data_IF_574688887049
#
_entry.id   IF_574688887049
#
_cell.length_a   1.000
_cell.length_b   1.000
_cell.length_c   1.000
_cell.angle_alpha   90.00
_cell.angle_beta   90.00
_cell.angle_gamma   90.00
#
_symmetry.space_group_name_H-M   'P 1'
#
loop_
_entity.id
_entity.type
_entity.pdbx_description
1 polymer ?
#
# COMPACT_ATOMS: atom_id res chain seq x y z
N UNK A 1 -12.33 4.75 -1.89
CA UNK A 1 -10.88 4.80 -2.19
C UNK A 1 -10.51 5.01 -3.46
N UNK A 2 -9.76 5.94 -4.02
CA UNK A 2 -8.60 6.27 -5.23
C UNK A 2 -7.49 5.38 -5.26
N UNK A 3 -7.26 5.07 -6.35
CA UNK A 3 -6.09 4.33 -6.74
C UNK A 3 -5.40 5.05 -8.05
N UNK A 4 -4.57 5.51 -8.00
CA UNK A 4 -3.59 5.58 -9.68
C UNK A 4 -3.00 5.03 -9.88
N UNK A 5 -2.64 4.54 -11.01
CA UNK A 5 -1.71 3.59 -11.34
C UNK A 5 -2.03 2.63 -10.70
N UNK A 6 -3.36 1.86 -10.71
CA UNK A 6 -3.91 0.68 -10.50
C UNK A 6 -3.28 -0.50 -10.51
N UNK A 7 -2.90 -0.70 -11.96
CA UNK A 7 -1.93 -1.90 -12.62
C UNK A 7 -0.76 -1.70 -11.71
N UNK A 8 -0.22 -0.81 -10.84
CA UNK A 8 1.04 -1.35 -10.12
C UNK A 8 0.82 -2.69 -8.90
N UNK A 9 -0.73 -2.18 -8.23
CA UNK A 9 -1.17 -3.18 -7.39
C UNK A 9 -2.83 -4.36 -7.70
N UNK A 10 -3.31 -4.07 -8.98
CA UNK A 10 -3.85 -4.70 -9.00
C UNK A 10 -3.31 -5.51 -10.92
N UNK A 11 -2.16 -5.90 -10.49
CA UNK A 11 -1.27 -6.58 -11.81
C UNK A 11 -1.48 -8.82 -12.66
N UNK A 12 -2.52 -8.34 -13.59
CA UNK A 12 -2.49 -9.84 -14.21
C UNK A 12 -1.35 -10.87 -14.06
N UNK A 13 0.50 -10.01 -14.18
CA UNK A 13 0.89 -11.01 -14.42
C UNK A 13 1.53 -11.69 -12.77
N UNK A 14 0.67 -11.07 -11.99
CA UNK A 14 0.90 -11.61 -9.96
C UNK A 14 -0.04 -12.99 -10.27
N UNK A 15 -0.99 -12.62 -10.43
CA UNK A 15 -2.34 -14.39 -10.68
C UNK A 15 -1.49 -15.27 -11.51
N UNK A 16 -0.43 -15.43 -12.40
CA UNK A 16 -0.04 -16.33 -13.41
C UNK A 16 1.09 -17.14 -12.86
N UNK A 17 1.79 -16.47 -11.94
CA UNK A 17 2.72 -17.42 -10.72
C UNK A 17 2.39 -18.39 -9.88
N UNK A 18 1.44 -18.06 -9.27
CA UNK A 18 0.96 -18.39 -7.86
C UNK A 18 -0.28 -19.61 -7.89
N UNK A 19 -1.19 -19.58 -9.09
CA UNK A 19 -2.61 -19.44 -9.53
C UNK A 19 -3.70 -19.39 -8.04
N UNK A 20 -3.63 -18.65 -7.28
CA UNK A 20 -3.91 -18.48 -6.15
C UNK A 20 -4.16 -17.08 -6.27
N UNK A 21 -5.46 -16.54 -6.20
CA UNK A 21 -6.24 -15.37 -5.51
C UNK A 21 -5.12 -14.31 -5.30
N UNK A 22 -5.28 -13.21 -5.52
CA UNK A 22 -3.96 -11.99 -5.16
C UNK A 22 -4.85 -11.71 -3.95
N UNK A 23 -4.48 -11.22 -2.82
CA UNK A 23 -4.56 -10.92 -1.30
C UNK A 23 -5.75 -9.45 -1.85
N UNK A 24 -4.95 -8.69 -3.24
CA UNK A 24 -5.54 -7.51 -2.96
C UNK A 24 -6.62 -7.87 -3.96
N UNK A 25 -6.87 -8.86 -4.81
CA UNK A 25 -8.25 -9.50 -5.33
C UNK A 25 -9.41 -9.67 -4.41
N UNK A 26 -9.06 -10.31 -3.23
CA UNK A 26 -9.76 -10.93 -2.49
C UNK A 26 -10.48 -9.11 -1.49
N UNK A 27 -9.55 -8.64 -1.08
CA UNK A 27 -9.52 -7.19 -0.59
C UNK A 27 -10.48 -6.65 -1.59
N UNK A 28 -10.59 -6.19 -2.71
CA UNK A 28 -11.21 -5.70 -3.61
C UNK A 28 -12.61 -5.99 -3.84
N UNK A 29 -12.83 -7.75 -3.13
CA UNK A 29 -14.43 -8.12 -3.30
C UNK A 29 -15.00 -7.79 -2.02
N UNK A 30 -14.34 -7.91 -0.92
CA UNK A 30 -14.39 -7.70 0.41
C UNK A 30 -15.21 -6.61 0.83
N UNK A 31 -14.39 -5.26 0.23
CA UNK A 31 -14.25 -3.78 0.77
C UNK A 31 -15.44 -3.08 0.17
N UNK A 32 -16.25 -4.00 -1.14
CA UNK A 32 -17.65 -3.93 -1.43
C UNK A 32 -18.67 -3.81 -0.18
N UNK A 33 -18.83 -5.19 0.37
CA UNK A 33 -19.68 -5.31 1.20
C UNK A 33 -19.58 -4.84 2.76
N UNK A 34 -18.01 -3.84 2.81
CA UNK A 34 -18.38 -2.65 3.90
C UNK A 34 -19.14 -1.48 3.31
N UNK A 35 -20.26 -1.14 1.78
CA UNK A 35 -20.07 -0.16 1.32
C UNK A 35 -19.02 1.12 1.07
N UNK A 36 -17.62 0.47 0.81
CA UNK A 36 -16.63 1.42 0.20
C UNK A 36 -16.90 1.14 -1.23
N UNK A 37 -16.30 2.07 -1.48
CA UNK A 37 -16.38 2.43 -3.23
C UNK A 37 -14.89 2.47 -3.68
N UNK A 38 -14.65 1.82 -4.10
CA UNK A 38 -13.01 2.02 -4.72
C UNK A 38 -13.05 2.65 -6.47
N UNK A 39 -12.21 3.45 -6.78
CA UNK A 39 -12.00 4.26 -7.86
C UNK A 39 -10.36 3.82 -8.33
N UNK A 40 -10.58 2.90 -9.57
CA UNK A 40 -8.96 2.57 -10.21
C UNK A 40 -9.02 3.95 -11.52
N UNK A 41 -7.92 4.26 -11.57
CA UNK A 41 -7.35 5.26 -12.08
C UNK A 41 -6.32 4.39 -12.95
N UNK A 42 -6.39 4.24 -14.63
CA UNK A 42 -5.14 3.77 -15.06
C UNK A 42 -5.01 3.40 -16.43
N UNK A 43 -3.67 4.13 -16.94
CA UNK A 43 -3.68 4.61 -18.08
C UNK A 43 -3.01 3.38 -19.46
N UNK A 44 -2.91 1.98 -18.44
CA UNK A 44 -2.71 0.71 -18.97
C UNK A 44 -3.10 0.04 -18.74
N UNK A 45 -4.85 -0.35 -19.13
CA UNK A 45 -6.02 -1.40 -18.79
C UNK A 45 -5.50 -2.62 -19.37
N UNK A 46 -4.75 -2.53 -20.09
CA UNK A 46 -4.55 -4.61 -20.81
C UNK A 46 -3.35 -5.21 -19.97
N UNK A 47 -2.56 -4.15 -18.74
CA UNK A 47 -2.21 -4.66 -17.45
C UNK A 47 -2.79 -4.63 -16.59
N UNK A 48 -4.26 -4.19 -16.09
CA UNK A 48 -4.77 -4.61 -14.52
C UNK A 48 -5.19 -6.65 -14.83
N UNK A 49 -5.31 -7.00 -13.78
CA UNK A 49 -5.82 -8.40 -13.58
C UNK A 49 -7.99 -8.16 -14.24
N UNK A 50 -7.79 -9.02 -14.77
CA UNK A 50 -9.01 -9.59 -15.70
C UNK A 50 -10.49 -9.51 -14.46
N UNK A 51 -9.77 -10.00 -13.19
CA UNK A 51 -10.39 -9.82 -12.07
C UNK A 51 -10.94 -8.48 -11.99
N UNK A 52 -10.11 -7.25 -11.49
CA UNK A 52 -10.36 -5.91 -11.63
C UNK A 52 -11.04 -5.48 -12.37
N UNK A 53 -10.87 -5.48 -13.53
CA UNK A 53 -12.10 -5.13 -14.76
C UNK A 53 -13.17 -5.70 -15.08
N UNK A 54 -13.27 -7.04 -14.68
CA UNK A 54 -14.51 -8.11 -14.87
C UNK A 54 -15.48 -6.96 -13.24
N UNK A 55 -14.99 -7.11 -12.19
CA UNK A 55 -15.59 -6.82 -11.47
C UNK A 55 -16.51 -5.37 -10.65
N UNK A 56 -15.43 -4.43 -12.15
CA UNK A 56 -16.06 -2.90 -11.79
C UNK A 56 -17.40 -2.87 -12.42
N UNK A 57 -18.06 -1.93 -11.63
CA UNK A 57 -19.53 -1.84 -11.80
C UNK A 57 -19.87 -0.73 -12.98
N UNK A 58 -18.90 0.18 -12.66
CA UNK A 58 -18.52 1.52 -13.69
C UNK A 58 -17.42 1.39 -14.50
N UNK A 59 -17.43 1.24 -15.87
CA UNK A 59 -16.40 1.49 -16.41
C UNK A 59 -16.18 2.71 -17.43
N UNK A 60 -14.81 3.83 -16.80
CA UNK A 60 -14.90 5.04 -18.11
C UNK A 60 -14.34 4.92 -18.53
N UNK A 61 -14.37 4.88 -20.03
CA UNK A 61 -13.44 4.94 -21.05
C UNK A 61 -13.11 6.05 -21.84
N UNK A 62 -11.78 6.58 -21.45
CA UNK A 62 -11.80 7.56 -22.24
C UNK A 62 -10.41 7.23 -23.76
N UNK A 63 -10.13 8.35 -24.57
CA UNK A 63 -9.48 8.01 -25.43
C UNK A 63 -8.01 6.65 -25.54
N UNK A 64 -8.10 5.88 -26.07
CA UNK A 64 -7.18 4.76 -26.87
C UNK A 64 -6.06 4.72 -27.04
N UNK A 65 -4.78 5.16 -27.55
CA UNK A 65 -4.08 4.59 -28.80
C UNK A 65 -3.66 2.98 -28.99
N UNK A 66 -3.34 2.14 -27.66
CA UNK A 66 -2.68 0.88 -27.88
C UNK A 66 -3.55 0.06 -28.14
N UNK A 67 -3.52 -0.60 -29.08
CA UNK A 67 -4.71 -1.91 -29.45
C UNK A 67 -4.42 -2.64 -28.35
N UNK A 68 -3.63 -3.15 -27.54
CA UNK A 68 -3.92 -3.99 -26.70
C UNK A 68 -4.97 -3.91 -24.95
N UNK A 69 -4.53 -2.39 -24.91
CA UNK A 69 -5.79 -1.59 -24.63
C UNK A 69 -6.78 -1.08 -25.01
N UNK A 70 -6.93 -1.23 -26.46
CA UNK A 70 -8.54 -0.93 -26.97
C UNK A 70 -8.97 -2.71 -26.93
N UNK A 71 -8.02 -3.51 -27.05
CA UNK A 71 -9.04 -4.94 -26.92
C UNK A 71 -9.20 -5.24 -25.22
N UNK A 72 -8.61 -4.99 -24.50
CA UNK A 72 -9.20 -5.63 -22.86
C UNK A 72 -10.19 -4.77 -22.66
N UNK A 73 -10.12 -3.14 -23.09
CA UNK A 73 -11.72 -2.46 -22.88
C UNK A 73 -12.50 -2.85 -23.69
N UNK A 74 -12.55 -3.31 -25.14
CA UNK A 74 -13.17 -3.61 -25.68
C UNK A 74 -14.05 -4.61 -25.15
N UNK A 75 -13.56 -5.68 -24.76
CA UNK A 75 -14.45 -6.77 -23.42
C UNK A 75 -14.95 -6.47 -22.71
N UNK A 76 -14.12 -5.70 -21.68
CA UNK A 76 -14.72 -4.80 -20.91
C UNK A 76 -15.93 -4.09 -20.34
N UNK A 77 -15.99 -3.36 -21.65
CA UNK A 77 -17.36 -2.57 -22.21
C UNK A 77 -18.09 -3.56 -22.84
N UNK A 78 -18.11 -4.57 -23.57
CA UNK A 78 -19.07 -5.29 -24.01
C UNK A 78 -19.21 -4.65 -25.35
N UNK A 79 -18.67 -4.36 -26.03
CA UNK A 79 -18.18 -3.96 -27.69
C UNK A 79 -18.06 -4.66 -28.52
N UNK A 80 -19.20 -5.49 -29.02
CA UNK A 80 -19.38 -6.41 -30.21
C UNK A 80 -18.72 -5.57 -31.50
N UNK A 81 -19.55 -4.46 -31.65
CA UNK A 81 -18.98 -3.78 -33.00
C UNK A 81 -18.34 -1.96 -32.73
N UNK A 82 -17.66 -1.68 -33.44
CA UNK A 82 -17.62 -0.17 -33.51
C UNK A 82 -16.04 0.02 -32.20
N UNK A 83 -15.17 -0.97 -31.94
CA UNK A 83 -14.15 -0.56 -30.89
C UNK A 83 -12.98 0.57 -31.34
N UNK A 84 -12.97 1.20 -32.66
CA UNK A 84 -12.79 1.63 -33.23
C UNK A 84 -12.91 3.45 -32.66
N UNK A 85 -14.16 3.28 -32.06
CA UNK A 85 -14.71 4.44 -31.59
C UNK A 85 -13.44 4.77 -30.15
N UNK A 86 -13.21 3.86 -29.77
CA UNK A 86 -12.01 3.95 -28.35
C UNK A 86 -10.88 4.82 -28.49
N UNK A 87 -10.48 4.88 -30.27
CA UNK A 87 -9.42 5.20 -30.74
C UNK A 87 -9.20 6.77 -31.17
N UNK A 88 -11.24 7.15 -31.65
CA UNK A 88 -11.40 8.04 -32.12
C UNK A 88 -12.26 9.69 -31.23
N UNK A 89 -12.45 8.31 -29.85
CA UNK A 89 -12.64 10.12 -28.87
C UNK A 89 -11.94 11.10 -29.03
N UNK A 90 -12.81 11.99 -28.99
CA UNK A 90 -12.34 13.39 -28.90
C UNK A 90 -11.89 13.67 -27.56
N UNK A 91 -11.30 14.82 -26.97
CA UNK A 91 -10.39 15.24 -25.58
C UNK A 91 -12.16 15.59 -24.99
N UNK A 92 -12.40 15.12 -24.03
CA UNK A 92 -13.63 15.20 -22.85
C UNK A 92 -14.70 14.35 -23.70
N UNK A 93 -14.79 13.37 -24.18
CA UNK A 93 -15.21 12.37 -24.52
C UNK A 93 -15.23 11.01 -23.46
N UNK A 94 -15.93 10.19 -23.72
CA UNK A 94 -15.82 8.73 -23.02
C UNK A 94 -17.20 7.94 -23.30
N UNK A 95 -16.70 6.11 -23.21
CA UNK A 95 -17.32 5.25 -23.29
C UNK A 95 -17.49 4.66 -21.63
N UNK A 96 -19.22 4.92 -21.81
CA UNK A 96 -19.70 4.28 -20.10
C UNK A 96 -20.42 3.12 -20.03
N UNK A 97 -20.17 2.16 -19.31
CA UNK A 97 -20.55 0.49 -19.34
C UNK A 97 -20.74 0.67 -17.45
N UNK A 98 -21.81 0.81 -17.01
CA UNK A 98 -22.85 0.08 -15.73
C UNK A 98 -23.22 -1.67 -16.15
N UNK A 99 -22.51 -2.48 -14.99
CA UNK A 99 -23.22 -3.74 -14.94
C UNK A 99 -25.07 -3.50 -14.49
N UNK A 100 -25.83 -2.80 -14.62
CA UNK A 100 -26.88 -3.27 -14.17
C UNK A 100 -27.89 -2.33 -14.73
N UNK A 101 -27.69 -0.97 -14.14
CA UNK A 101 -28.54 0.36 -14.81
C UNK A 101 -29.14 0.25 -16.20
N UNK A 102 -28.04 0.37 -16.47
CA UNK A 102 -28.04 0.72 -18.00
C UNK A 102 -27.17 -0.69 -18.74
N UNK A 103 -27.84 -1.33 -19.98
CA UNK A 103 -27.51 -2.55 -20.37
C UNK A 103 -26.62 -2.33 -21.66
N UNK A 104 -26.60 -1.48 -22.22
CA UNK A 104 -25.61 -1.28 -23.21
C UNK A 104 -24.91 -0.05 -22.87
N UNK A 105 -23.44 -0.03 -23.57
CA UNK A 105 -22.11 1.30 -23.27
C UNK A 105 -23.11 2.44 -24.24
N UNK A 106 -22.39 3.23 -23.67
CA UNK A 106 -22.75 4.87 -23.69
C UNK A 106 -22.08 6.24 -24.19
N UNK A 107 -21.93 6.89 -25.05
CA UNK A 107 -21.22 8.03 -24.97
C UNK A 107 -21.83 8.90 -24.06
N UNK A 108 -20.82 9.77 -23.17
CA UNK A 108 -20.55 11.05 -22.58
C UNK A 108 -19.92 11.90 -23.17
N UNK A 109 -20.28 12.70 -22.55
CA UNK A 109 -19.52 14.01 -22.44
C UNK A 109 -19.08 14.83 -20.84
N UNK A 110 -17.50 14.96 -20.88
CA UNK A 110 -17.02 15.19 -19.40
C UNK A 110 -16.95 16.70 -19.74
N UNK A 111 -17.81 17.33 -18.67
CA UNK A 111 -17.85 18.65 -18.94
C UNK A 111 -15.99 19.49 -18.32
N UNK A 112 -15.41 20.18 -19.04
CA UNK A 112 -14.76 20.49 -19.06
C UNK A 112 -13.87 21.43 -17.46
N UNK A 113 -12.74 20.83 -16.80
CA UNK A 113 -12.45 21.80 -15.77
C UNK A 113 -10.93 21.92 -15.48
N UNK A 114 -11.00 23.33 -15.53
CA UNK A 114 -10.30 24.51 -16.03
C UNK A 114 -8.89 24.55 -15.27
N UNK A 115 -7.97 23.79 -15.33
CA UNK A 115 -7.01 23.60 -13.80
C UNK A 115 -6.01 24.47 -14.43
N UNK A 116 -5.45 25.80 -13.98
CA UNK A 116 -4.98 26.52 -14.18
C UNK A 116 -3.18 26.14 -13.21
N UNK A 117 -2.44 25.85 -14.20
CA UNK A 117 -1.08 24.96 -14.00
C UNK A 117 -0.64 26.14 -13.14
N UNK A 118 0.25 25.42 -11.85
CA UNK A 118 0.38 26.50 -10.80
C UNK A 118 -0.30 27.70 -9.81
N UNK A 119 -1.04 27.29 -9.90
CA UNK A 119 -1.96 27.73 -8.91
C UNK A 119 -2.04 27.33 -7.73
N UNK A 120 -1.55 25.95 -7.75
CA UNK A 120 -1.47 25.02 -6.88
C UNK A 120 -0.25 24.21 -6.76
N UNK A 121 1.44 24.97 -5.62
CA UNK A 121 2.01 24.23 -5.19
C UNK A 121 2.24 23.14 -4.46
N UNK A 122 3.51 22.04 -4.99
CA UNK A 122 3.79 21.62 -3.79
C UNK A 122 3.01 21.41 -2.51
N UNK A 123 3.71 23.16 -2.03
CA UNK A 123 4.04 23.66 -0.83
C UNK A 123 2.21 23.65 -0.16
N UNK A 124 1.80 24.34 -0.77
CA UNK A 124 0.44 24.47 -0.32
C UNK A 124 -0.10 23.43 -0.35
N UNK A 125 -0.19 22.24 -1.42
CA UNK A 125 -0.53 20.57 -1.07
C UNK A 125 -0.07 20.14 0.44
N UNK A 126 1.55 19.78 0.54
CA UNK A 126 2.15 19.73 1.67
C UNK A 126 1.31 20.12 3.08
N UNK A 127 0.61 21.18 3.14
CA UNK A 127 0.25 22.46 3.63
C UNK A 127 -0.94 22.19 4.12
N UNK A 128 -1.57 22.11 3.64
CA UNK A 128 -3.46 21.36 3.35
C UNK A 128 -3.32 20.30 4.17
N UNK A 129 -2.16 19.31 3.42
CA UNK A 129 -2.39 17.76 4.10
C UNK A 129 -1.97 18.19 5.59
N UNK A 130 -1.06 18.24 6.01
CA UNK A 130 -0.73 18.34 7.22
C UNK A 130 -2.20 18.79 8.00
N UNK A 131 -2.52 19.70 7.60
CA UNK A 131 -3.95 19.89 8.39
C UNK A 131 -5.22 18.78 8.40
N UNK A 132 -5.41 18.34 7.39
CA UNK A 132 -5.77 16.87 7.85
C UNK A 132 -5.62 15.67 8.20
N UNK A 133 -4.39 15.65 7.85
CA UNK A 133 -3.55 14.60 8.44
C UNK A 133 -3.25 14.71 10.28
N UNK A 134 -3.29 16.07 11.01
CA UNK A 134 -3.69 16.20 11.96
C UNK A 134 -4.98 15.85 12.75
N UNK A 135 -6.01 16.10 12.21
CA UNK A 135 -7.96 15.86 11.82
C UNK A 135 -7.45 13.97 12.00
N UNK A 136 -6.78 13.25 11.06
CA UNK A 136 -7.12 11.65 11.33
C UNK A 136 -6.09 11.70 12.62
N UNK A 137 -5.21 11.79 12.74
CA UNK A 137 -4.26 11.61 14.10
C UNK A 137 -5.25 11.59 15.29
N UNK A 138 -6.22 12.89 15.42
CA UNK A 138 -7.36 12.57 16.14
C UNK A 138 -8.40 11.75 16.33
N UNK A 139 -8.68 11.80 15.23
CA UNK A 139 -10.06 10.73 14.90
C UNK A 139 -9.48 9.07 15.28
N UNK A 140 -8.17 8.68 14.77
CA UNK A 140 -7.71 7.11 15.28
C UNK A 140 -7.74 7.02 16.48
N UNK A 141 -7.56 8.57 17.37
CA UNK A 141 -7.78 8.44 19.06
C UNK A 141 -9.16 8.19 19.97
N UNK A 142 -9.94 8.43 19.10
CA UNK A 142 -11.55 8.41 19.38
C UNK A 142 -12.22 7.05 18.85
N UNK A 143 -11.51 6.47 18.52
CA UNK A 143 -12.94 4.80 17.88
C UNK A 143 -12.11 3.88 18.66
N UNK A 144 -11.19 4.38 20.07
CA UNK A 144 -10.78 3.33 20.97
C UNK A 144 -11.60 3.39 22.11
N UNK A 145 -12.47 2.62 22.07
CA UNK A 145 -13.74 2.66 23.51
C UNK A 145 -14.86 1.78 22.16
N UNK A 146 -15.23 0.56 22.78
CA UNK A 146 -14.85 -0.01 24.01
C UNK A 146 -15.02 -1.59 23.62
N UNK A 147 -13.90 -2.57 23.95
CA UNK A 147 -14.10 -3.93 24.29
C UNK A 147 -13.40 -3.90 25.28
N UNK A 148 -14.36 -5.05 26.12
CA UNK A 148 -14.14 -5.14 27.71
C UNK A 148 -12.90 -5.99 27.89
N UNK A 149 -11.50 -6.01 27.69
CA UNK A 149 -10.56 -6.16 28.28
C UNK A 149 -10.35 -5.48 29.85
N UNK A 150 -10.48 -6.10 30.44
CA UNK A 150 -10.37 -5.77 32.18
C UNK A 150 -8.85 -5.49 32.36
N UNK A 151 -8.63 -4.41 33.32
CA UNK A 151 -7.54 -4.58 34.14
C UNK A 151 -6.33 -3.93 33.44
N UNK A 152 -6.01 -2.49 33.58
CA UNK A 152 -5.00 -1.61 32.47
C UNK A 152 -3.42 -2.12 33.64
N UNK A 153 -2.84 -1.55 33.00
CA UNK A 153 -1.31 -0.88 33.58
C UNK A 153 -1.52 0.70 32.92
N UNK A 154 -1.40 1.83 33.84
CA UNK A 154 -0.23 2.59 34.09
C UNK A 154 0.66 2.83 32.46
N UNK A 155 0.55 4.23 32.29
CA UNK A 155 1.62 5.35 31.00
C UNK A 155 3.00 5.16 31.28
N UNK A 156 3.50 4.01 32.47
CA UNK A 156 4.91 4.06 32.67
C UNK A 156 5.12 2.60 31.78
N UNK A 157 4.31 1.77 31.22
CA UNK A 157 4.28 0.56 30.95
C UNK A 157 4.79 0.77 29.40
N UNK A 158 4.72 1.84 28.68
CA UNK A 158 4.87 1.95 27.05
C UNK A 158 5.81 2.50 26.86
N UNK A 159 6.87 3.28 27.60
CA UNK A 159 8.17 3.02 27.22
C UNK A 159 9.14 2.40 27.85
N UNK A 160 9.17 0.81 28.70
CA UNK A 160 9.54 0.22 29.07
C UNK A 160 9.37 -1.24 27.87
N UNK A 161 8.35 -1.00 27.24
CA UNK A 161 8.23 -2.28 26.40
C UNK A 161 8.68 -1.75 25.10
N UNK A 162 9.01 -0.38 24.82
CA UNK A 162 9.51 -0.48 23.85
C UNK A 162 11.05 -0.48 23.83
N UNK A 163 11.66 -0.24 25.27
CA UNK A 163 13.10 -0.57 25.25
C UNK A 163 13.19 -1.84 25.45
N UNK A 164 12.80 -2.39 26.05
CA UNK A 164 12.64 -4.15 26.14
C UNK A 164 12.40 -5.01 24.38
N UNK A 165 11.69 -4.42 23.62
CA UNK A 165 11.43 -4.65 22.17
C UNK A 165 12.68 -4.36 21.27
N UNK A 166 13.60 -3.08 21.83
CA UNK A 166 14.56 -2.53 21.32
C UNK A 166 15.80 -3.39 21.78
N UNK A 167 15.83 -4.24 22.58
CA UNK A 167 17.32 -4.74 23.38
C UNK A 167 16.92 -6.03 22.89
N UNK A 168 15.59 -6.70 22.87
CA UNK A 168 15.39 -8.12 21.96
C UNK A 168 15.87 -8.09 20.47
N UNK A 169 15.62 -7.27 19.66
CA UNK A 169 15.98 -6.45 18.54
C UNK A 169 17.60 -6.66 18.18
N UNK A 170 18.27 -5.72 19.26
CA UNK A 170 19.96 -5.65 19.30
C UNK A 170 20.41 -7.23 19.17
N UNK A 171 19.32 -8.01 20.33
CA UNK A 171 20.16 -9.20 20.65
C UNK A 171 19.78 -10.33 19.45
N UNK A 172 18.65 -10.44 19.03
CA UNK A 172 18.37 -11.29 17.22
C UNK A 172 19.46 -10.77 16.44
N UNK A 173 20.43 -9.60 16.62
CA UNK A 173 21.08 -9.35 15.30
C UNK A 173 22.59 -10.22 16.09
N UNK A 174 22.75 -9.96 16.96
CA UNK A 174 24.13 -10.88 17.48
C UNK A 174 23.96 -12.15 16.94
N UNK A 175 22.95 -12.72 17.89
CA UNK A 175 22.25 -14.36 17.72
C UNK A 175 22.08 -14.30 16.18
N UNK A 176 21.85 -13.98 15.35
CA UNK A 176 20.97 -14.50 13.48
C UNK A 176 21.96 -13.19 13.03
N UNK A 177 22.94 -13.00 12.74
CA UNK A 177 23.64 -11.88 12.10
C UNK A 177 23.29 -11.70 10.49
N UNK A 178 23.42 -13.06 9.90
CA UNK A 178 23.07 -13.20 9.15
C UNK A 178 21.74 -13.45 8.38
N UNK A 179 21.17 -12.92 9.39
CA UNK A 179 19.43 -13.13 9.03
C UNK A 179 18.81 -12.02 8.49
N UNK A 180 17.93 -12.29 6.86
CA UNK A 180 16.88 -10.97 6.81
C UNK A 180 16.38 -10.44 7.59
N UNK A 181 15.80 -9.14 7.00
CA UNK A 181 15.02 -8.01 7.95
C UNK A 181 13.28 -9.04 7.98
N UNK A 182 13.34 -10.09 7.19
CA UNK A 182 11.59 -10.33 7.63
C UNK A 182 11.61 -11.44 8.33
N UNK A 183 12.46 -12.08 8.68
CA UNK A 183 12.80 -13.67 9.41
C UNK A 183 13.03 -12.74 10.98
N UNK A 184 13.88 -11.80 10.85
CA UNK A 184 14.03 -11.10 12.37
C UNK A 184 12.52 -10.79 12.61
N UNK A 185 11.98 -10.17 11.74
CA UNK A 185 10.64 -9.63 12.73
C UNK A 185 9.63 -10.87 12.84
N UNK A 186 9.85 -11.94 12.27
CA UNK A 186 9.15 -13.15 12.47
C UNK A 186 9.69 -13.50 13.74
N UNK A 187 11.03 -13.96 14.17
CA UNK A 187 11.56 -14.62 15.18
C UNK A 187 11.26 -13.37 16.57
N UNK A 188 10.91 -12.24 16.43
CA UNK A 188 11.01 -10.93 17.37
C UNK A 188 9.24 -11.10 17.98
N UNK A 189 8.15 -11.84 17.25
CA UNK A 189 6.57 -11.73 16.97
C UNK A 189 5.76 -10.21 16.39
N UNK A 190 6.35 -9.88 15.18
CA UNK A 190 6.65 -8.25 14.71
C UNK A 190 5.68 -8.36 13.41
N UNK A 191 4.74 -7.63 13.58
CA UNK A 191 4.06 -7.92 11.69
C UNK A 191 5.19 -6.97 10.76
N UNK A 192 5.44 -7.06 9.78
CA UNK A 192 6.44 -6.67 9.29
C UNK A 192 6.53 -4.91 9.25
N UNK A 193 4.74 -4.32 9.41
CA UNK A 193 5.04 -2.88 9.71
C UNK A 193 5.53 -2.42 11.09
N UNK A 194 5.39 -2.85 12.32
CA UNK A 194 5.76 -2.63 13.43
C UNK A 194 7.16 -2.78 13.52
N UNK A 195 8.03 -3.83 12.64
CA UNK A 195 9.73 -4.47 12.54
C UNK A 195 9.78 -3.16 11.76
N UNK A 196 9.74 -2.82 10.50
CA UNK A 196 9.67 -1.78 9.91
C UNK A 196 9.78 -0.25 10.52
N UNK A 197 8.75 -0.05 11.37
CA UNK A 197 8.83 1.11 12.35
C UNK A 197 9.83 0.93 13.28
N UNK A 198 10.20 -0.04 13.67
CA UNK A 198 11.35 -0.06 14.43
C UNK A 198 12.99 0.04 14.07
N UNK A 199 12.51 -0.75 13.34
CA UNK A 199 14.10 -1.00 12.46
C UNK A 199 14.26 0.78 12.02
N UNK A 200 13.50 1.65 11.64
CA UNK A 200 14.01 3.20 11.05
C UNK A 200 13.90 3.76 11.98
N UNK A 201 13.59 3.74 13.36
CA UNK A 201 13.89 4.14 14.45
C UNK A 201 15.70 3.76 14.89
N UNK A 202 15.54 2.50 15.33
CA UNK A 202 16.94 2.22 15.34
C UNK A 202 18.12 2.91 14.67
N UNK A 203 17.89 2.52 13.36
CA UNK A 203 18.87 3.28 12.23
C UNK A 203 18.82 4.75 12.50
N UNK A 204 17.95 6.21 12.81
CA UNK A 204 18.18 7.07 13.12
C UNK A 204 18.65 7.32 14.36
N UNK A 205 18.50 6.66 15.10
CA UNK A 205 19.22 6.92 16.77
C UNK A 205 20.38 5.65 16.45
N UNK A 206 21.49 5.90 15.22
CA UNK A 206 22.37 5.35 15.09
C UNK A 206 22.54 4.01 15.92
N UNK A 207 21.77 2.82 16.08
CA UNK A 207 22.26 1.90 16.67
C UNK A 207 22.76 0.41 15.71
N UNK A 208 21.88 0.38 14.98
CA UNK A 208 22.30 -0.42 14.00
C UNK A 208 22.78 0.20 12.27
N UNK A 209 23.02 -0.71 11.56
CA UNK A 209 23.69 0.24 10.03
C UNK A 209 22.69 -1.33 9.41
N UNK A 210 22.69 -0.96 7.94
CA UNK A 210 21.97 -1.55 6.97
C UNK A 210 23.07 -2.10 5.55
N UNK A 211 23.35 -3.49 5.31
CA UNK A 211 24.19 -3.99 4.45
C UNK A 211 23.35 -4.72 3.74
N UNK A 212 23.71 -4.45 2.35
CA UNK A 212 23.29 -5.00 1.31
C UNK A 212 24.24 -6.31 0.59
N UNK A 213 24.28 -7.63 1.17
CA UNK A 213 24.70 -8.76 0.98
C UNK A 213 24.36 -9.12 -0.47
N UNK A 214 25.95 -9.41 -1.43
CA UNK A 214 24.69 -10.72 -2.83
C UNK A 214 25.41 -11.85 -2.00
N UNK A 215 24.52 -13.11 -2.29
CA UNK A 215 24.50 -14.37 -1.69
C UNK A 215 23.92 -14.94 -3.31
N UNK A 216 24.87 -16.16 -2.91
CA UNK A 216 24.54 -16.86 -3.99
C UNK A 216 22.72 -17.38 -4.51
N UNK A 217 21.73 -17.07 -3.56
CA UNK A 217 20.31 -16.98 -4.04
C UNK A 217 19.67 -16.10 -3.62
N UNK A 218 20.66 -14.43 -4.38
CA UNK A 218 20.20 -13.19 -4.68
C UNK A 218 20.87 -12.25 -3.69
N UNK A 219 20.11 -10.76 -3.69
CA UNK A 219 20.41 -9.79 -2.87
C UNK A 219 19.54 -9.37 -1.46
N UNK A 220 20.64 -9.65 -0.64
CA UNK A 220 19.95 -9.43 0.75
C UNK A 220 20.36 -8.50 1.69
N UNK A 221 19.24 -7.95 1.86
CA UNK A 221 19.65 -6.88 3.01
C UNK A 221 19.63 -7.36 4.72
N UNK A 222 20.89 -7.38 5.31
CA UNK A 222 21.33 -7.62 6.58
C UNK A 222 21.77 -6.46 7.33
N UNK A 223 21.74 -6.64 8.60
CA UNK A 223 21.47 -5.60 9.51
C UNK A 223 22.61 -5.92 10.46
N UNK A 224 23.28 -4.91 11.02
CA UNK A 224 24.82 -5.05 11.63
C UNK A 224 24.36 -3.94 13.03
N UNK A 225 25.09 -4.30 14.46
CA UNK A 225 24.91 -3.48 15.35
C UNK A 225 26.11 -2.03 14.68
N UNK A 226 25.47 -1.20 15.08
CA UNK A 226 27.11 0.18 15.60
C UNK A 226 27.63 -0.01 16.88
N UNK A 227 28.84 0.50 17.18
CA UNK A 227 28.98 0.64 18.70
C UNK A 227 28.58 0.98 19.67
N UNK A 228 27.54 2.14 19.19
CA UNK A 228 26.33 2.68 20.03
C UNK A 228 25.20 1.53 20.46
N UNK A 229 24.98 0.63 19.46
CA UNK A 229 23.88 -0.44 19.03
C UNK A 229 24.64 -1.37 20.64
N UNK A 230 25.76 -1.93 19.91
CA UNK A 230 26.89 -2.66 21.17
C UNK A 230 26.60 -2.47 22.22
N UNK A 231 26.97 -0.84 22.90
CA UNK A 231 26.89 -0.30 23.94
C UNK A 231 25.49 -0.47 24.73
N UNK A 232 24.40 -0.07 24.10
CA UNK A 232 23.14 -0.35 24.51
C UNK A 232 22.88 -1.75 24.91
N UNK A 233 23.57 -2.56 23.97
CA UNK A 233 23.20 -4.10 24.32
C UNK A 233 23.80 -4.41 25.95
N UNK A 234 24.80 -3.72 25.86
CA UNK A 234 26.07 -4.30 26.94
C UNK A 234 25.40 -4.02 27.97
N UNK A 235 24.97 -2.63 28.13
CA UNK A 235 24.24 -2.17 29.41
C UNK A 235 23.06 -2.70 29.99
N UNK A 236 22.31 -3.62 28.65
CA UNK A 236 21.02 -3.85 29.03
C UNK A 236 21.12 -5.49 29.59
N UNK A 237 22.90 -5.77 28.90
CA UNK A 237 22.68 -7.64 29.52
C UNK A 237 23.22 -7.48 31.33
N UNK A 238 24.18 -6.11 31.50
CA UNK A 238 24.24 -5.85 33.14
C UNK A 238 23.65 -5.83 34.16
N UNK A 239 22.22 -4.69 33.25
CA UNK A 239 21.14 -4.56 34.44
C UNK A 239 20.42 -5.96 34.33
N UNK A 240 19.97 -6.96 33.48
CA UNK A 240 19.72 -7.82 33.59
C UNK A 240 20.32 -9.28 34.90
N UNK A 241 21.36 -9.34 35.16
CA UNK A 241 23.07 -9.69 35.55
C UNK A 241 22.86 -9.49 37.32
N UNK A 242 22.06 -8.08 37.79
CA UNK A 242 22.09 -7.52 39.14
C UNK A 242 20.71 -7.62 39.85
#
# INVERSE_FOLDING_TARGET
ILIEEAHHILSGQRTSLTGAESVMDTTYREIREFGVSLVLLDQMPSKLSGFALANSYTTICMSMSNRADINAMSQTLLLESGKDILGTLEVGQAVVKLQGRIQRPFLISIPQFNIRKGQVTDAQIRQYMKQKMVQLDVEDKATKDEAPEGAGPHQDDAESSSSRLEVAFLQDVVDCPDSGVAARYQRLGLSARQGHKLKVRMLERGLIDEHLETTHAGRRMTVRLTEKGEKILAQARKAASG
#
